data_IF_421731307095
#
_entry.id   IF_421731307095
#
_cell.length_a   1.000
_cell.length_b   1.000
_cell.length_c   1.000
_cell.angle_alpha   90.00
_cell.angle_beta   90.00
_cell.angle_gamma   90.00
#
_symmetry.space_group_name_H-M   'P 1'
#
loop_
_entity.id
_entity.type
_entity.pdbx_description
1 polymer ?
#
# COMPACT_ATOMS: atom_id res chain seq x y z
N UNK A 1 -11.54 4.51 -1.59
CA UNK A 1 -11.02 2.56 -1.56
C UNK A 1 -12.51 1.76 -2.15
N UNK A 2 -12.79 1.07 -2.95
CA UNK A 2 -13.60 0.57 -3.04
C UNK A 2 -14.05 -0.54 -2.12
N UNK A 3 -15.81 -0.83 -2.34
CA UNK A 3 -15.90 -2.23 -1.52
C UNK A 3 -15.31 -3.39 -2.07
N UNK A 4 -14.79 -3.77 -2.84
CA UNK A 4 -14.47 -4.61 -3.50
C UNK A 4 -12.98 -4.83 -2.83
N UNK A 5 -12.20 -4.17 -2.26
CA UNK A 5 -11.39 -4.15 -1.90
C UNK A 5 -11.44 -4.66 0.04
N UNK A 6 -11.97 -4.20 0.53
CA UNK A 6 -12.36 -4.41 1.68
C UNK A 6 -13.07 -6.41 1.60
N UNK A 7 -14.10 -6.43 0.82
CA UNK A 7 -14.87 -7.69 0.45
C UNK A 7 -13.82 -8.61 0.23
N UNK A 8 -12.73 -8.34 -0.50
CA UNK A 8 -11.46 -9.59 -1.02
C UNK A 8 -10.61 -9.46 0.18
N UNK A 9 -10.65 -8.70 0.83
CA UNK A 9 -9.33 -8.52 1.91
C UNK A 9 -10.01 -9.39 2.93
N UNK A 10 -11.22 -9.12 3.64
CA UNK A 10 -12.02 -9.92 4.69
C UNK A 10 -11.87 -11.73 3.93
N UNK A 11 -12.21 -11.99 2.98
CA UNK A 11 -12.34 -13.34 2.66
C UNK A 11 -10.39 -13.77 2.19
N UNK A 12 -10.01 -13.14 1.86
CA UNK A 12 -8.26 -13.55 1.97
C UNK A 12 -7.96 -13.70 3.69
N UNK A 13 -8.60 -12.75 4.64
CA UNK A 13 -8.21 -12.68 6.41
C UNK A 13 -8.38 -14.55 6.61
N UNK A 14 -9.51 -14.66 6.33
CA UNK A 14 -10.55 -16.34 6.88
C UNK A 14 -10.21 -17.33 5.88
N UNK A 15 -9.17 -17.00 5.18
CA UNK A 15 -8.82 -18.50 4.57
C UNK A 15 -7.33 -18.27 4.74
N UNK A 16 -6.48 -17.40 4.89
CA UNK A 16 -5.27 -17.72 5.11
C UNK A 16 -5.16 -17.71 7.04
N UNK A 17 -4.87 -18.46 7.49
CA UNK A 17 -4.28 -18.48 8.94
C UNK A 17 -2.83 -17.13 9.44
N UNK A 18 -3.20 -15.67 9.16
CA UNK A 18 -1.83 -14.98 9.90
C UNK A 18 -2.40 -14.31 10.79
N UNK A 19 -1.31 -13.83 11.58
CA UNK A 19 -1.87 -12.50 12.17
C UNK A 19 -1.76 -11.16 11.65
N UNK A 20 -3.23 -11.00 11.54
CA UNK A 20 -3.60 -9.92 10.56
C UNK A 20 -3.67 -8.71 11.60
N UNK A 21 -2.94 -7.79 11.67
CA UNK A 21 -3.45 -6.16 12.29
C UNK A 21 -3.67 -4.97 11.28
N UNK A 22 -4.55 -4.64 11.76
CA UNK A 22 -5.62 -3.73 10.50
C UNK A 22 -4.99 -2.37 11.04
N UNK A 23 -4.30 -1.82 10.73
CA UNK A 23 -4.04 0.12 11.34
C UNK A 23 -5.00 0.71 10.21
N UNK A 24 -6.10 1.36 10.89
CA UNK A 24 -7.20 2.46 10.05
C UNK A 24 -6.63 3.76 10.69
N UNK A 25 -6.92 4.81 9.78
CA UNK A 25 -6.59 6.59 9.86
C UNK A 25 -7.64 6.60 11.23
N UNK A 26 -6.77 7.42 11.83
CA UNK A 26 -7.29 7.86 12.93
C UNK A 26 -8.85 8.71 13.33
N UNK A 27 -8.97 9.02 12.15
CA UNK A 27 -10.27 9.72 11.62
C UNK A 27 -11.30 8.87 10.32
N UNK A 28 -12.26 8.99 10.63
CA UNK A 28 -13.34 7.85 9.54
C UNK A 28 -13.20 8.74 8.60
N UNK A 29 -13.72 8.05 7.49
CA UNK A 29 -13.61 8.53 5.96
C UNK A 29 -14.87 9.34 6.30
N UNK A 30 -15.95 9.57 6.54
CA UNK A 30 -17.44 10.58 6.09
C UNK A 30 -16.62 11.45 7.34
N UNK A 31 -16.06 11.69 8.73
CA UNK A 31 -15.82 13.06 8.99
C UNK A 31 -14.76 13.67 8.37
N UNK A 32 -13.76 12.97 7.62
CA UNK A 32 -12.51 13.79 7.02
C UNK A 32 -13.34 14.16 5.26
N UNK A 33 -14.12 13.62 5.17
CA UNK A 33 -14.69 14.16 4.15
C UNK A 33 -15.62 15.46 4.24
N UNK A 34 -16.68 15.57 5.53
CA UNK A 34 -17.11 16.77 6.05
C UNK A 34 -16.31 17.60 6.15
N UNK A 35 -15.05 17.27 7.03
CA UNK A 35 -13.96 18.54 7.09
C UNK A 35 -13.35 19.26 5.62
N UNK A 36 -12.87 18.06 4.87
CA UNK A 36 -11.95 18.43 3.85
C UNK A 36 -12.78 18.54 2.53
N UNK A 37 -14.34 18.86 2.37
CA UNK A 37 -14.98 18.90 1.19
C UNK A 37 -14.70 17.91 0.46
N UNK A 38 -14.56 16.66 0.73
CA UNK A 38 -14.45 15.22 0.01
C UNK A 38 -13.23 14.93 -0.19
N UNK A 39 -12.51 14.23 -1.57
CA UNK A 39 -11.56 13.91 -1.72
C UNK A 39 -10.62 14.84 -2.27
N UNK A 40 -9.77 15.47 -1.66
CA UNK A 40 -8.84 16.25 -2.50
C UNK A 40 -8.45 16.71 -3.91
N UNK A 41 -8.72 17.41 -4.45
CA UNK A 41 -7.69 17.36 -6.48
C UNK A 41 -6.34 17.53 -6.12
N UNK A 42 -5.99 17.20 -7.05
CA UNK A 42 -4.44 17.74 -7.02
C UNK A 42 -4.07 18.75 -7.24
N UNK A 43 -4.74 19.71 -7.64
CA UNK A 43 -4.98 20.87 -7.93
C UNK A 43 -5.09 22.00 -6.34
N UNK A 44 -5.04 21.08 -4.71
CA UNK A 44 -4.93 21.43 -3.81
C UNK A 44 -4.06 20.82 -3.09
N UNK A 45 -2.66 20.89 -3.43
CA UNK A 45 -1.42 20.14 -2.72
C UNK A 45 -1.38 20.55 -1.64
N UNK A 46 -1.77 21.48 -0.67
CA UNK A 46 -1.34 21.23 0.53
C UNK A 46 -2.58 19.88 0.89
N UNK A 47 -3.64 20.48 0.85
CA UNK A 47 -4.88 19.20 1.06
C UNK A 47 -4.53 18.07 0.62
N UNK A 48 -4.11 17.96 -0.51
CA UNK A 48 -3.70 16.19 -0.93
C UNK A 48 -2.53 15.77 0.44
N UNK A 49 -1.53 16.35 0.26
CA UNK A 49 -1.05 15.89 1.08
C UNK A 49 -1.24 15.25 2.62
N UNK A 50 -1.80 16.35 2.60
CA UNK A 50 -2.65 16.07 4.88
C UNK A 50 -3.32 14.73 4.81
N UNK A 51 -4.18 14.93 3.21
CA UNK A 51 -4.91 13.68 3.24
C UNK A 51 -4.46 12.46 3.12
N UNK A 52 -3.39 12.49 2.13
CA UNK A 52 -2.34 11.55 2.54
C UNK A 52 -1.82 10.96 3.35
N UNK A 53 -1.52 12.07 4.05
CA UNK A 53 -0.74 11.68 5.63
C UNK A 53 -1.67 10.84 6.17
N UNK A 54 -3.09 11.70 6.25
CA UNK A 54 -3.99 10.54 7.38
C UNK A 54 -4.38 9.39 6.93
N UNK A 55 -4.67 9.26 5.68
CA UNK A 55 -4.94 7.56 4.74
C UNK A 55 -3.74 7.10 4.87
N UNK A 56 -2.75 7.24 4.73
CA UNK A 56 -1.75 6.00 3.87
C UNK A 56 -0.68 6.19 5.57
N UNK A 57 0.11 7.38 5.29
CA UNK A 57 1.07 7.64 5.98
C UNK A 57 1.72 7.37 7.46
N UNK A 58 0.31 7.76 8.15
CA UNK A 58 0.22 7.65 9.72
C UNK A 58 0.09 6.32 10.10
N UNK A 59 -0.85 5.52 9.34
CA UNK A 59 -1.36 5.04 10.42
C UNK A 59 0.11 3.52 9.76
N UNK A 60 0.58 3.82 8.75
CA UNK A 60 1.85 3.21 8.42
C UNK A 60 2.92 3.29 9.19
N UNK A 61 3.32 4.76 9.24
CA UNK A 61 4.26 4.85 10.07
C UNK A 61 3.92 4.37 12.07
N UNK A 62 2.66 4.68 12.24
CA UNK A 62 2.11 4.35 13.58
C UNK A 62 2.89 2.60 13.73
N UNK A 63 2.31 1.97 12.48
CA UNK A 63 2.36 -0.11 13.05
C UNK A 63 3.90 0.26 12.66
N UNK A 64 5.10 0.57 11.65
CA UNK A 64 6.23 0.41 12.18
C UNK A 64 6.76 0.86 13.28
N UNK A 65 6.52 2.07 13.87
CA UNK A 65 6.88 2.20 15.32
C UNK A 65 6.27 1.14 16.55
N UNK A 66 5.23 0.60 16.17
CA UNK A 66 4.95 -0.08 17.65
C UNK A 66 5.79 -1.69 17.32
N UNK A 67 5.37 -1.87 15.69
CA UNK A 67 6.44 -3.21 15.40
C UNK A 67 7.96 -3.50 15.86
N UNK A 68 8.43 -2.41 15.85
CA UNK A 68 10.14 -1.60 15.37
C UNK A 68 10.74 -2.72 14.27
N UNK A 69 10.11 -3.28 13.50
CA UNK A 69 10.86 -4.52 12.80
C UNK A 69 12.34 -4.57 12.08
N UNK A 70 12.94 -5.76 12.01
CA UNK A 70 14.15 -5.24 11.71
C UNK A 70 14.52 -5.92 9.97
N UNK A 71 13.23 -6.31 9.88
CA UNK A 71 12.85 -6.78 8.20
C UNK A 71 11.81 -6.69 8.42
N UNK A 72 10.85 -6.36 6.53
CA UNK A 72 10.08 -5.67 6.20
C UNK A 72 9.63 -6.46 4.71
N UNK A 73 9.17 -7.13 4.96
CA UNK A 73 8.61 -8.04 3.13
C UNK A 73 7.53 -7.21 2.72
N UNK A 74 7.90 -7.29 1.29
CA UNK A 74 7.19 -6.40 0.51
C UNK A 74 6.63 -6.87 -0.91
N UNK A 75 5.42 -5.93 -1.41
CA UNK A 75 5.21 -6.82 -2.90
C UNK A 75 5.63 -5.99 -4.04
N UNK A 76 6.49 -5.08 -4.03
CA UNK A 76 7.01 -4.36 -4.94
C UNK A 76 7.59 -5.43 -6.12
N UNK A 77 7.41 -5.30 -7.19
CA UNK A 77 7.72 -5.25 -8.75
C UNK A 77 8.67 -4.14 -9.32
N UNK A 78 9.77 -4.65 -10.02
CA UNK A 78 10.33 -3.71 -11.09
C UNK A 78 9.91 -3.08 -11.57
N UNK A 79 8.59 -3.79 -12.85
CA UNK A 79 7.76 -3.41 -13.38
C UNK A 79 6.98 -2.24 -12.85
N UNK A 80 7.08 -1.85 -11.78
CA UNK A 80 5.92 -1.08 -11.47
C UNK A 80 5.72 0.35 -12.01
N UNK A 81 6.96 0.60 -11.64
CA UNK A 81 7.40 2.51 -11.43
C UNK A 81 9.47 2.38 -11.93
N UNK A 82 9.57 3.59 -12.29
CA UNK A 82 10.88 4.19 -12.88
C UNK A 82 11.85 3.93 -11.70
N UNK A 83 11.55 4.11 -10.54
CA UNK A 83 12.55 4.37 -9.33
C UNK A 83 12.30 3.09 -9.03
N UNK A 84 11.30 2.19 -8.99
CA UNK A 84 11.58 0.36 -8.30
C UNK A 84 12.39 0.05 -9.53
N UNK A 85 12.65 0.41 -10.86
CA UNK A 85 14.30 -0.28 -11.29
C UNK A 85 15.61 -0.53 -10.81
N UNK A 86 15.70 0.85 -10.04
CA UNK A 86 16.91 1.10 -9.56
C UNK A 86 16.94 0.55 -8.16
N UNK A 87 15.76 -0.75 -7.50
CA UNK A 87 15.93 -0.95 -6.57
C UNK A 87 16.42 -2.89 -6.82
N UNK A 88 16.17 -3.58 -5.94
CA UNK A 88 16.78 -4.93 -5.90
C UNK A 88 15.71 -6.09 -5.25
N UNK A 89 15.70 -7.21 -5.02
CA UNK A 89 15.36 -8.21 -4.01
C UNK A 89 15.44 -7.77 -2.37
N UNK A 90 16.78 -6.89 -2.14
CA UNK A 90 16.56 -6.78 -1.40
C UNK A 90 17.34 -4.97 -1.03
N UNK A 91 16.63 -4.55 -0.30
CA UNK A 91 17.31 -3.41 0.07
C UNK A 91 17.07 -2.40 1.54
N UNK A 92 18.13 -1.36 1.80
CA UNK A 92 17.67 -0.62 3.30
C UNK A 92 16.62 0.38 3.20
N UNK A 93 16.06 1.40 3.87
CA UNK A 93 15.43 2.24 4.05
C UNK A 93 16.25 3.09 5.14
N UNK A 94 15.84 4.37 5.17
CA UNK A 94 16.17 5.43 6.06
C UNK A 94 16.18 5.15 7.28
N UNK A 95 15.47 4.19 7.51
CA UNK A 95 15.15 3.62 9.71
C UNK A 95 16.38 2.39 9.52
N UNK A 96 17.09 2.20 8.56
CA UNK A 96 17.82 1.05 8.78
C UNK A 96 16.92 -0.52 8.79
N UNK A 97 15.85 -0.15 8.02
CA UNK A 97 15.22 -1.77 8.42
C UNK A 97 15.10 -2.08 6.88
N UNK A 98 15.62 -3.78 6.73
CA UNK A 98 16.03 -4.66 5.36
C UNK A 98 14.52 -4.60 4.57
N UNK A 99 14.36 -4.50 3.84
CA UNK A 99 13.30 -4.35 3.16
C UNK A 99 13.44 -5.16 2.03
N UNK A 100 12.13 -6.89 2.05
CA UNK A 100 13.03 -7.82 1.74
C UNK A 100 11.53 -8.23 0.04
N UNK A 101 11.89 -8.02 -1.20
CA UNK A 101 11.46 -8.01 -2.32
C UNK A 101 10.90 -9.36 -3.39
N UNK A 102 10.82 -10.51 -2.42
CA UNK A 102 10.60 -11.93 -3.17
C UNK A 102 9.89 -12.01 -4.50
N UNK A 103 8.79 -11.47 -4.92
CA UNK A 103 8.35 -11.43 -5.89
C UNK A 103 9.21 -10.02 -6.76
N UNK A 104 10.19 -9.68 -6.54
CA UNK A 104 10.59 -8.32 -7.21
C UNK A 104 10.70 -8.50 -8.88
N UNK A 105 10.95 -9.58 -9.02
CA UNK A 105 11.14 -10.05 -10.42
C UNK A 105 10.46 -10.89 -11.44
N UNK A 106 9.32 -11.19 -10.86
CA UNK A 106 8.30 -11.34 -11.35
C UNK A 106 7.32 -10.45 -12.37
N UNK A 107 7.02 -11.37 -13.26
CA UNK A 107 6.15 -10.83 -14.20
C UNK A 107 4.75 -10.85 -14.28
N UNK A 108 3.83 -9.90 -14.74
CA UNK A 108 2.46 -9.94 -14.36
C UNK A 108 1.89 -10.99 -14.54
N UNK A 109 2.53 -11.68 -15.88
CA UNK A 109 2.10 -13.27 -16.07
C UNK A 109 2.31 -14.39 -14.84
N UNK A 110 3.82 -14.13 -14.60
CA UNK A 110 3.96 -15.19 -13.68
C UNK A 110 2.83 -15.23 -12.06
N UNK A 111 2.83 -13.69 -11.67
CA UNK A 111 1.74 -13.54 -10.36
C UNK A 111 0.41 -13.78 -10.89
N UNK A 112 -0.37 -14.13 -12.09
CA UNK A 112 -1.27 -14.43 -12.43
C UNK A 112 -1.48 -15.67 -12.70
N UNK A 113 -0.78 -16.33 -13.25
CA UNK A 113 -0.73 -17.67 -13.20
C UNK A 113 -0.76 -18.38 -11.68
N UNK A 114 0.63 -17.98 -10.64
CA UNK A 114 0.60 -18.33 -9.50
C UNK A 114 -0.88 -18.02 -8.97
N UNK A 115 -1.47 -17.08 -9.17
CA UNK A 115 -3.02 -17.06 -8.37
C UNK A 115 -3.77 -17.76 -8.78
N UNK A 116 -4.14 -17.89 -10.33
CA UNK A 116 -4.68 -18.99 -11.09
C UNK A 116 -4.67 -20.56 -10.37
N UNK A 117 -3.22 -21.14 -10.31
CA UNK A 117 -3.06 -22.23 -9.60
C UNK A 117 -3.10 -22.65 -7.83
N UNK A 118 -2.93 -21.17 -7.10
CA UNK A 118 -3.63 -21.57 -5.64
C UNK A 118 -5.14 -20.62 -5.69
N UNK A 119 -6.00 -20.76 -6.68
CA UNK A 119 -7.12 -20.38 -6.78
C UNK A 119 -7.34 -19.03 -5.94
N UNK A 120 -6.29 -18.10 -6.16
CA UNK A 120 -6.11 -16.95 -4.88
C UNK A 120 -7.23 -15.45 -5.27
N UNK A 121 -7.87 -15.25 -4.38
CA UNK A 121 -9.15 -14.06 -5.45
C UNK A 121 -8.25 -12.40 -5.78
N UNK A 122 -8.63 -12.02 -6.56
CA UNK A 122 -7.94 -10.67 -7.05
C UNK A 122 -8.82 -9.54 -7.04
N UNK A 123 -8.10 -8.54 -6.61
CA UNK A 123 -9.28 -7.56 -6.96
C UNK A 123 -8.76 -6.49 -7.90
N UNK A 124 -9.87 -6.40 -8.72
CA UNK A 124 -8.92 -6.02 -10.44
C UNK A 124 -10.10 -4.41 -10.16
N UNK A 125 -11.05 -4.50 -9.22
CA UNK A 125 -11.71 -3.19 -9.36
C UNK A 125 -10.97 -2.32 -8.30
N UNK A 126 -9.83 -1.87 -8.40
CA UNK A 126 -9.14 -0.83 -7.38
C UNK A 126 -9.52 0.74 -7.59
N UNK A 127 -9.38 1.23 -6.52
CA UNK A 127 -8.92 3.13 -6.79
C UNK A 127 -8.40 3.13 -5.26
N UNK A 128 -7.07 4.18 -5.84
CA UNK A 128 -6.32 4.57 -4.64
C UNK A 128 -6.15 6.06 -4.94
N UNK A 129 -7.04 6.63 -3.98
CA UNK A 129 -7.25 8.29 -4.00
C UNK A 129 -6.31 9.34 -4.05
N UNK A 130 -4.98 8.60 -3.43
CA UNK A 130 -3.70 8.97 -3.09
C UNK A 130 -2.85 8.88 -4.42
N UNK A 131 -3.27 8.13 -5.51
CA UNK A 131 -2.38 7.81 -6.46
C UNK A 131 -3.47 8.48 -7.99
N UNK A 132 -3.63 9.75 -8.32
CA UNK A 132 -4.67 10.00 -8.77
C UNK A 132 -3.60 10.69 -10.40
N UNK A 133 -1.83 10.02 -10.38
CA UNK A 133 -1.53 10.10 -11.55
C UNK A 133 -0.86 9.12 -11.63
N UNK A 134 -0.80 7.89 -12.88
CA UNK A 134 0.45 7.04 -13.48
C UNK A 134 1.99 7.36 -12.86
N UNK A 135 2.43 6.45 -12.20
CA UNK A 135 3.40 6.56 -12.06
C UNK A 135 4.35 6.97 -11.07
N UNK A 136 3.22 8.28 -9.70
CA UNK A 136 3.72 8.73 -8.82
C UNK A 136 4.30 7.36 -7.58
N UNK A 137 5.05 7.26 -7.01
CA UNK A 137 5.22 6.58 -5.63
C UNK A 137 4.66 6.09 -4.78
N UNK A 138 4.62 5.58 -3.90
CA UNK A 138 3.51 5.31 -2.83
C UNK A 138 3.50 6.12 -1.69
N UNK A 139 5.23 7.09 -1.46
CA UNK A 139 5.31 7.52 -0.53
C UNK A 139 5.61 7.13 0.59
N UNK A 140 5.75 5.56 0.49
CA UNK A 140 5.75 4.55 1.89
C UNK A 140 7.57 4.64 1.85
N UNK A 141 8.16 4.44 0.83
CA UNK A 141 9.44 4.35 1.12
C UNK A 141 9.97 5.54 1.40
N UNK A 142 9.73 6.59 0.99
CA UNK A 142 10.35 8.17 1.31
C UNK A 142 9.66 8.72 2.36
N UNK A 143 8.63 8.59 3.26
CA UNK A 143 8.39 9.03 4.56
C UNK A 143 9.58 8.87 5.90
N UNK A 144 10.68 9.17 5.41
CA UNK A 144 11.57 9.27 6.80
C UNK A 144 11.87 10.64 6.21
#
# INVERSE_FOLDING_TARGET
>A
ILRDTYVVADKLIKRIPLDYHVYSPLMTSERRNAVMGGIPTMDDEDMHTEFTRQVKLEPFNRAISEWAPEIWITGIRQQETEHRKSLDVLSWDARGILKVAPLFYWSDKQVEEYMKDNELLSCRHYFDPTKVQDGRECGLHTSA
#
